data_IF_819746879859
#
_entry.id   IF_819746879859
#
_cell.length_a   1.000
_cell.length_b   1.000
_cell.length_c   1.000
_cell.angle_alpha   90.00
_cell.angle_beta   90.00
_cell.angle_gamma   90.00
#
_symmetry.space_group_name_H-M   'P 1'
#
loop_
_entity.id
_entity.type
_entity.pdbx_description
1 polymer ?
#
# COMPACT_ATOMS: atom_id res chain seq x y z
N UNK A 1 -25.08 -9.66 32.97
CA UNK A 1 -24.00 -8.66 32.54
C UNK A 1 -23.64 -8.74 30.77
N UNK A 2 -24.19 -9.94 29.91
CA UNK A 2 -24.36 -9.95 28.38
C UNK A 2 -24.50 -8.49 28.00
N UNK A 3 -25.65 -7.86 28.23
CA UNK A 3 -26.03 -6.78 27.95
C UNK A 3 -25.57 -5.33 27.71
N UNK A 4 -24.30 -4.87 28.88
CA UNK A 4 -23.62 -3.68 28.63
C UNK A 4 -22.92 -3.65 27.43
N UNK A 5 -22.29 -5.04 27.37
CA UNK A 5 -21.43 -4.84 26.18
C UNK A 5 -22.04 -4.37 24.94
N UNK A 6 -23.17 -5.25 24.79
CA UNK A 6 -23.73 -4.56 23.53
C UNK A 6 -24.15 -3.48 23.58
N UNK A 7 -25.08 -2.86 24.14
CA UNK A 7 -25.01 -1.60 24.43
C UNK A 7 -23.75 -0.62 24.35
N UNK A 8 -22.86 -0.59 24.73
CA UNK A 8 -21.21 -0.22 24.85
C UNK A 8 -20.96 -0.22 23.59
N UNK A 9 -21.27 -1.19 22.72
CA UNK A 9 -20.89 -1.61 21.24
C UNK A 9 -22.09 -0.64 19.68
N UNK A 10 -22.83 -0.43 20.27
CA UNK A 10 -23.91 0.34 19.60
C UNK A 10 -23.08 2.03 19.59
N UNK A 11 -22.54 2.53 20.86
CA UNK A 11 -22.18 3.53 20.77
C UNK A 11 -20.91 3.79 19.65
N UNK A 12 -21.21 5.37 18.59
CA UNK A 12 -20.31 5.42 18.04
C UNK A 12 -18.77 5.99 18.24
N UNK A 13 -19.14 5.86 19.05
CA UNK A 13 -16.99 5.89 19.57
C UNK A 13 -16.82 4.95 20.14
N UNK A 14 -17.12 3.83 20.43
CA UNK A 14 -16.72 2.74 20.79
C UNK A 14 -15.85 1.62 19.21
N UNK A 15 -14.85 1.33 19.68
CA UNK A 15 -14.51 1.05 18.18
C UNK A 15 -13.76 -1.21 18.53
N UNK A 16 -14.95 -1.72 17.89
CA UNK A 16 -14.76 -3.11 18.11
C UNK A 16 -13.30 -2.76 16.73
N UNK A 17 -12.26 -3.40 16.60
CA UNK A 17 -11.75 -3.12 15.91
C UNK A 17 -11.99 -4.26 14.12
N UNK A 18 -12.39 -2.70 13.50
CA UNK A 18 -12.74 -2.83 12.05
C UNK A 18 -12.33 -4.01 11.37
N UNK A 19 -12.96 -5.31 11.09
CA UNK A 19 -12.84 -6.36 10.24
C UNK A 19 -12.95 -5.84 9.22
N UNK A 20 -12.30 -5.17 7.94
CA UNK A 20 -12.38 -4.66 6.78
C UNK A 20 -13.38 -5.61 6.11
N UNK A 21 -14.46 -4.96 5.65
CA UNK A 21 -15.12 -6.28 4.70
C UNK A 21 -14.77 -6.11 3.28
N UNK A 22 -15.53 -6.78 2.12
CA UNK A 22 -14.97 -7.03 0.99
C UNK A 22 -15.44 -5.02 0.04
N UNK A 23 -16.22 -4.66 0.59
CA UNK A 23 -16.58 -3.21 0.11
C UNK A 23 -14.78 -2.20 0.44
N UNK A 24 -14.51 -2.46 1.69
CA UNK A 24 -13.33 -1.50 2.28
C UNK A 24 -12.11 -1.52 1.55
N UNK A 25 -12.22 -2.98 0.18
CA UNK A 25 -10.86 -3.09 -0.22
C UNK A 25 -10.55 -3.17 -2.10
N UNK A 26 -9.41 -3.41 -2.71
CA UNK A 26 -9.53 -2.96 -3.58
C UNK A 26 -8.70 -4.92 -3.74
N UNK A 27 -8.69 -5.45 -4.77
CA UNK A 27 -8.23 -6.51 -4.98
C UNK A 27 -6.51 -6.18 -5.57
N UNK A 28 -5.89 -6.86 -5.06
CA UNK A 28 -4.36 -6.82 -5.41
C UNK A 28 -4.13 -7.39 -7.34
N UNK A 29 -4.54 -8.42 -7.31
CA UNK A 29 -4.70 -8.66 -8.78
C UNK A 29 -4.32 -10.26 -8.90
N UNK A 30 -3.76 -10.41 -7.12
CA UNK A 30 -3.37 -11.93 -7.12
C UNK A 30 -4.09 -12.81 -5.74
N UNK A 31 -5.04 -13.56 -6.48
CA UNK A 31 -6.44 -14.14 -5.45
C UNK A 31 -5.51 -14.78 -4.41
N UNK A 32 -4.00 -15.58 -4.51
CA UNK A 32 -3.81 -16.04 -3.23
C UNK A 32 -3.42 -14.81 -2.20
N UNK A 33 -2.84 -13.79 -2.64
CA UNK A 33 -2.67 -12.85 -1.57
C UNK A 33 -3.76 -12.31 -1.05
N UNK A 34 -5.07 -11.83 -2.26
CA UNK A 34 -6.68 -11.57 -1.65
C UNK A 34 -7.32 -12.82 -0.83
N UNK A 35 -7.01 -13.58 -0.23
CA UNK A 35 -7.27 -14.66 0.36
C UNK A 35 -6.59 -14.44 1.80
N UNK A 36 -5.43 -13.99 1.38
CA UNK A 36 -4.56 -13.70 3.36
C UNK A 36 -4.71 -12.11 3.62
N UNK A 37 -5.06 -11.59 2.72
CA UNK A 37 -5.43 -9.92 3.58
C UNK A 37 -6.84 -9.59 3.78
N UNK A 38 -6.39 -9.17 4.77
CA UNK A 38 -8.09 -8.58 5.72
C UNK A 38 -9.07 -7.85 4.68
N UNK A 39 -10.10 -8.86 4.64
CA UNK A 39 -11.69 -8.32 3.50
C UNK A 39 -11.42 -8.70 2.26
N UNK A 40 -10.26 -9.63 2.15
CA UNK A 40 -9.90 -10.02 0.66
C UNK A 40 -9.22 -8.90 -0.48
N UNK A 41 -8.59 -7.92 -0.14
CA UNK A 41 -7.74 -7.21 -0.46
C UNK A 41 -6.52 -6.16 0.09
N UNK A 42 -6.21 -5.30 -0.90
CA UNK A 42 -5.80 -3.93 -0.57
C UNK A 42 -6.93 -3.18 0.36
N UNK A 43 -6.76 -1.93 1.38
CA UNK A 43 -7.56 -1.22 1.94
C UNK A 43 -7.66 -0.59 1.05
N UNK A 44 -8.81 0.49 0.51
CA UNK A 44 -9.23 1.44 -0.42
C UNK A 44 -8.90 2.76 0.53
N UNK A 45 -8.83 2.88 2.03
CA UNK A 45 -8.27 4.23 2.19
C UNK A 45 -7.31 3.40 3.21
N UNK A 46 -5.76 4.36 3.55
CA UNK A 46 -5.08 3.57 4.37
C UNK A 46 -3.29 3.80 4.07
N UNK A 47 -2.87 3.42 5.36
CA UNK A 47 -1.26 3.57 4.81
C UNK A 47 -0.86 1.52 5.02
N UNK A 48 0.23 1.70 4.44
CA UNK A 48 0.30 -0.19 4.27
C UNK A 48 1.98 0.39 3.68
N UNK A 49 2.47 -0.44 4.77
CA UNK A 49 4.43 -0.41 4.53
C UNK A 49 4.79 -1.91 3.75
N UNK A 50 5.47 -1.90 2.71
CA UNK A 50 6.05 -2.68 2.40
C UNK A 50 7.73 -2.83 2.15
N UNK A 51 8.18 -3.56 3.33
CA UNK A 51 9.63 -3.48 3.43
C UNK A 51 10.50 -4.55 2.61
N UNK A 52 10.51 -4.18 1.62
CA UNK A 52 11.87 -5.07 0.80
C UNK A 52 13.40 -5.21 0.82
N UNK A 53 13.91 -6.31 1.16
CA UNK A 53 14.43 -6.78 1.15
C UNK A 53 15.94 -5.52 0.96
N UNK A 54 15.94 -5.18 -0.76
CA UNK A 54 16.35 -4.54 -1.50
C UNK A 54 15.90 -4.04 -2.69
N UNK A 55 15.82 -2.90 -3.16
CA UNK A 55 15.11 -2.58 -4.76
C UNK A 55 15.12 -3.42 -5.82
N UNK A 56 13.82 -3.71 -6.14
CA UNK A 56 14.01 -4.43 -7.12
C UNK A 56 13.47 -6.08 -6.88
N UNK A 57 13.03 -5.96 -5.42
CA UNK A 57 12.54 -6.92 -4.73
C UNK A 57 11.33 -7.77 -5.34
N UNK A 58 10.55 -6.99 -6.30
CA UNK A 58 9.66 -7.62 -6.34
C UNK A 58 8.16 -6.46 -5.88
N UNK A 59 8.75 -5.40 -5.46
CA UNK A 59 7.93 -4.74 -4.47
C UNK A 59 6.86 -3.81 -5.42
N UNK A 60 7.47 -3.19 -6.60
CA UNK A 60 6.29 -3.20 -7.22
C UNK A 60 5.32 -3.45 -8.52
N UNK A 61 5.99 -5.07 -8.83
CA UNK A 61 5.61 -6.06 -9.93
C UNK A 61 4.12 -6.07 -8.87
N UNK A 62 4.30 -6.45 -7.50
CA UNK A 62 2.92 -6.53 -6.86
C UNK A 62 2.23 -5.86 -6.93
N UNK A 63 2.55 -4.60 -7.04
CA UNK A 63 0.97 -3.05 -6.67
C UNK A 63 0.60 -3.10 -8.64
N UNK A 64 1.50 -3.77 -9.62
CA UNK A 64 0.99 -3.19 -10.95
C UNK A 64 -0.26 -3.58 -11.15
N UNK A 65 -1.08 -4.90 -10.92
CA UNK A 65 -2.25 -4.76 -11.27
C UNK A 65 -3.26 -4.37 -10.51
N UNK A 66 -2.83 -3.46 -9.42
CA UNK A 66 -3.56 -2.74 -8.72
C UNK A 66 -3.64 -1.26 -9.50
N UNK A 67 -2.09 -0.55 -9.69
CA UNK A 67 -2.36 0.31 -10.69
C UNK A 67 -2.37 0.43 -11.85
N UNK A 68 -2.87 -0.59 -12.60
CA UNK A 68 -3.72 -0.91 -14.02
C UNK A 68 -4.66 -0.73 -13.93
N UNK A 69 -5.79 -1.40 -12.81
CA UNK A 69 -7.06 -1.17 -12.40
C UNK A 69 -6.92 0.30 -11.51
N UNK A 70 -6.42 1.05 -11.34
CA UNK A 70 -7.01 1.97 -10.51
C UNK A 70 -6.62 3.20 -11.98
N UNK A 71 -6.06 3.40 -12.69
CA UNK A 71 -5.72 4.28 -13.88
C UNK A 71 -6.85 4.14 -14.91
N UNK A 72 -7.10 3.12 -14.89
CA UNK A 72 -8.40 3.11 -15.94
C UNK A 72 -9.75 3.30 -15.45
N UNK A 73 -9.62 3.88 -14.28
CA UNK A 73 -11.39 4.05 -13.94
C UNK A 73 -11.66 5.07 -14.32
N UNK A 74 -13.06 5.35 -14.73
CA UNK A 74 -13.26 6.46 -15.09
C UNK A 74 -13.70 7.81 -14.54
N UNK A 75 -13.44 7.91 -13.75
CA UNK A 75 -13.14 9.09 -12.63
C UNK A 75 -11.83 8.83 -11.43
N UNK A 76 -10.68 8.08 -12.97
CA UNK A 76 -8.99 7.50 -12.33
C UNK A 76 -8.38 9.49 -11.64
N UNK A 77 -7.76 9.43 -10.50
CA UNK A 77 -7.53 9.91 -9.60
C UNK A 77 -6.09 10.20 -10.21
N UNK A 78 -5.11 10.84 -9.52
CA UNK A 78 -3.43 10.25 -10.03
C UNK A 78 -3.27 9.55 -9.11
N UNK A 79 -2.02 8.56 -9.86
CA UNK A 79 -1.04 7.32 -9.13
C UNK A 79 -0.26 8.32 -8.70
N UNK A 80 0.45 8.92 -7.83
CA UNK A 80 1.43 9.25 -7.22
C UNK A 80 3.05 8.53 -6.56
N UNK A 81 3.29 9.13 -7.32
CA UNK A 81 4.84 8.54 -6.63
C UNK A 81 5.79 9.36 -6.19
N UNK A 82 6.38 9.28 -4.90
CA UNK A 82 7.17 10.35 -4.54
C UNK A 82 8.62 9.35 -4.13
N UNK A 83 9.34 9.85 -4.38
CA UNK A 83 11.10 10.09 -4.21
C UNK A 83 11.32 8.42 -5.16
N UNK A 84 10.78 8.05 -6.29
CA UNK A 84 11.13 6.52 -6.84
C UNK A 84 12.72 6.56 -7.05
N UNK A 85 13.42 5.44 -6.40
CA UNK A 85 15.08 5.51 -6.30
C UNK A 85 15.40 5.46 -7.95
N UNK A 86 14.73 4.93 -8.84
CA UNK A 86 15.05 5.07 -10.46
C UNK A 86 13.88 5.56 -11.21
N UNK A 87 14.24 5.76 -12.25
CA UNK A 87 13.25 6.31 -13.55
C UNK A 87 12.42 5.20 -13.58
N UNK A 88 11.15 5.47 -13.61
CA UNK A 88 10.11 4.01 -13.75
C UNK A 88 10.42 4.07 -15.55
N UNK A 89 10.07 2.45 -15.37
CA UNK A 89 10.64 2.73 -17.04
C UNK A 89 9.03 2.44 -17.86
N UNK A 90 8.81 3.48 -18.10
CA UNK A 90 7.01 3.74 -19.07
C UNK A 90 6.83 2.99 -20.29
N UNK A 91 7.81 2.28 -21.11
CA UNK A 91 7.13 0.85 -22.00
C UNK A 91 6.95 -0.04 -21.23
N UNK A 92 7.50 -1.01 -19.87
CA UNK A 92 7.18 -1.80 -19.05
C UNK A 92 5.91 -1.51 -18.28
N UNK A 93 5.50 -0.31 -17.59
CA UNK A 93 4.74 0.09 -16.90
C UNK A 93 3.33 -0.09 -18.39
N UNK A 94 3.22 0.38 -19.54
CA UNK A 94 2.05 0.54 -20.41
C UNK A 94 1.93 -0.95 -20.85
N UNK A 95 2.95 -1.81 -20.80
CA UNK A 95 3.06 -3.24 -21.44
C UNK A 95 2.03 -4.41 -19.78
N UNK A 96 2.23 -3.73 -18.75
CA UNK A 96 1.43 -4.02 -17.86
C UNK A 96 0.10 -3.24 -17.47
N UNK A 97 -0.19 -2.96 -18.51
CA UNK A 97 -1.68 -2.29 -18.23
C UNK A 97 -1.85 -0.74 -17.67
N UNK A 98 -1.05 -0.15 -17.61
CA UNK A 98 -0.57 1.08 -16.22
C UNK A 98 -0.97 1.90 -17.29
N UNK A 99 -2.18 2.95 -17.46
CA UNK A 99 -2.11 4.51 -18.22
C UNK A 99 -1.43 5.34 -17.78
N UNK A 100 -0.32 5.63 -18.26
CA UNK A 100 0.66 6.49 -18.10
C UNK A 100 0.28 8.38 -17.65
N UNK A 101 -0.85 8.43 -18.68
CA UNK A 101 -1.50 9.96 -18.12
C UNK A 101 -1.94 9.89 -16.87
N UNK A 102 -2.13 8.72 -16.05
CA UNK A 102 -2.33 8.89 -14.86
C UNK A 102 -1.19 8.86 -13.66
N UNK A 103 0.11 8.93 -14.17
CA UNK A 103 0.77 8.77 -13.40
C UNK A 103 1.76 10.43 -13.08
N UNK A 104 1.91 9.94 -11.37
CA UNK A 104 2.55 11.60 -11.64
C UNK A 104 3.97 11.26 -10.25
N UNK A 105 5.05 11.91 -10.92
CA UNK A 105 6.47 11.04 -10.29
C UNK A 105 6.79 12.71 -9.69
N UNK A 106 7.24 12.55 -8.47
CA UNK A 106 7.53 13.65 -7.87
C UNK A 106 8.63 13.59 -7.13
N UNK A 107 9.74 14.36 -7.24
CA UNK A 107 11.07 14.18 -7.05
C UNK A 107 11.44 15.14 -6.26
N UNK A 108 11.28 14.96 -5.04
CA UNK A 108 11.85 16.36 -3.97
C UNK A 108 13.05 17.03 -4.18
N UNK A 109 13.66 17.95 -4.02
CA UNK A 109 14.57 18.75 -3.86
C UNK A 109 15.38 18.47 -2.45
N UNK A 110 16.47 19.05 -2.60
CA UNK A 110 17.15 18.80 -1.45
C UNK A 110 16.69 19.85 -0.35
N UNK A 111 16.50 19.48 0.58
CA UNK A 111 16.10 20.42 1.86
C UNK A 111 14.76 19.70 2.87
N UNK A 112 14.66 20.41 4.21
CA UNK A 112 13.80 19.64 4.83
C UNK A 112 12.08 19.98 4.41
N UNK A 113 12.03 20.99 3.88
CA UNK A 113 10.55 21.24 3.62
C UNK A 113 9.74 19.93 2.32
N UNK A 114 11.44 19.41 1.79
CA UNK A 114 11.06 18.58 0.61
C UNK A 114 11.79 16.82 1.14
N UNK A 115 11.26 17.10 2.25
CA UNK A 115 12.03 15.06 2.41
C UNK A 115 10.24 15.07 1.88
N UNK A 116 10.56 13.06 1.32
CA UNK A 116 9.84 12.62 1.09
C UNK A 116 8.55 12.46 1.77
N UNK A 117 8.72 12.32 3.04
CA UNK A 117 7.63 12.05 4.16
C UNK A 117 6.34 13.72 3.80
N UNK A 118 6.97 14.82 3.48
CA UNK A 118 6.13 15.91 4.22
C UNK A 118 5.58 16.08 2.17
N UNK A 119 5.97 15.45 1.18
CA UNK A 119 5.46 15.55 0.09
C UNK A 119 4.49 14.55 -0.16
N UNK A 120 4.67 13.45 0.33
CA UNK A 120 3.55 12.43 0.89
C UNK A 120 2.31 12.28 1.24
N UNK A 121 2.55 13.96 2.37
CA UNK A 121 1.05 14.22 3.49
C UNK A 121 0.68 15.22 2.61
N UNK A 122 1.88 15.68 1.68
CA UNK A 122 0.47 16.70 0.52
C UNK A 122 -0.02 16.39 -0.06
N UNK A 123 0.48 15.55 -1.12
CA UNK A 123 -0.19 14.42 -1.87
C UNK A 123 -1.75 13.77 -1.34
N UNK A 124 -1.24 13.05 -0.13
CA UNK A 124 -2.43 12.50 0.30
C UNK A 124 -3.30 13.46 0.90
N UNK A 125 -2.97 14.60 1.59
CA UNK A 125 -4.15 15.40 2.36
C UNK A 125 -4.90 16.15 1.04
N UNK A 126 -4.08 16.62 -0.27
CA UNK A 126 -4.89 16.49 -1.41
C UNK A 126 -6.24 16.19 -1.85
N UNK A 127 -6.62 15.03 -1.99
CA UNK A 127 -8.01 14.14 -2.34
C UNK A 127 -7.60 14.31 -3.97
N UNK A 128 -6.78 14.43 -4.20
CA UNK A 128 -6.54 14.63 -5.75
C UNK A 128 -5.86 12.85 -5.75
N UNK A 129 -5.37 12.47 -5.30
CA UNK A 129 -5.00 10.60 -5.66
C UNK A 129 -5.48 9.89 -5.40
N UNK A 130 -5.73 8.88 -5.99
CA UNK A 130 -6.22 7.30 -5.43
C UNK A 130 -5.41 6.47 -4.77
N UNK A 131 -3.97 6.10 -5.07
CA UNK A 131 -2.95 5.62 -4.69
C UNK A 131 -1.62 6.54 -4.57
N UNK A 132 -1.18 6.41 -3.59
CA UNK A 132 0.07 7.48 -3.27
C UNK A 132 1.45 6.25 -2.98
N UNK A 133 2.71 6.03 -3.64
CA UNK A 133 3.75 5.23 -3.47
C UNK A 133 4.80 6.31 -3.38
N UNK A 134 5.43 5.91 -1.98
CA UNK A 134 6.37 6.43 -1.44
C UNK A 134 7.55 5.79 -0.96
N UNK A 135 8.70 5.53 -1.73
CA UNK A 135 9.82 5.09 -1.14
C UNK A 135 10.76 6.18 -0.04
N UNK A 136 11.07 5.53 1.31
CA UNK A 136 11.60 6.24 1.81
C UNK A 136 13.12 4.99 2.45
N UNK A 137 14.38 5.07 2.50
CA UNK A 137 15.48 4.89 2.56
C UNK A 137 15.80 5.23 3.86
N UNK A 138 15.44 6.37 4.70
CA UNK A 138 15.95 6.66 5.77
C UNK A 138 14.59 6.29 6.78
N UNK A 139 15.68 5.91 7.98
CA UNK A 139 14.70 5.90 9.48
C UNK A 139 13.39 6.72 9.49
N UNK A 140 11.87 6.34 9.43
CA UNK A 140 10.99 6.91 10.01
C UNK A 140 10.94 6.91 11.89
N UNK A 141 10.48 8.01 12.31
CA UNK A 141 10.23 8.15 13.45
C UNK A 141 8.40 7.92 13.28
N UNK A 142 8.13 7.18 14.56
CA UNK A 142 6.63 6.48 14.52
C UNK A 142 5.15 7.73 14.05
N UNK A 143 5.91 8.58 15.26
CA UNK A 143 4.92 9.50 14.95
C UNK A 143 4.76 10.60 13.58
N UNK A 144 5.54 10.22 12.54
CA UNK A 144 5.74 10.06 10.96
C UNK A 144 4.74 9.21 10.16
N UNK A 145 5.10 8.49 10.40
CA UNK A 145 3.65 6.91 10.45
C UNK A 145 2.74 7.08 10.47
N UNK A 146 2.34 7.47 11.83
CA UNK A 146 1.19 7.79 12.27
C UNK A 146 0.32 9.13 11.60
N UNK A 147 1.34 10.17 11.34
CA UNK A 147 0.55 11.13 10.49
C UNK A 147 0.31 11.22 9.18
N UNK A 148 1.14 10.08 9.06
CA UNK A 148 0.78 9.33 7.40
C UNK A 148 -0.40 8.77 7.07
N UNK A 149 -0.59 8.26 8.48
CA UNK A 149 -2.20 7.02 8.32
C UNK A 149 -3.43 7.95 8.67
N UNK A 150 -3.41 9.39 9.19
CA UNK A 150 -4.60 10.21 9.39
C UNK A 150 -4.39 11.16 7.75
N UNK A 151 -3.30 11.20 7.38
CA UNK A 151 -3.45 11.86 6.13
C UNK A 151 -4.22 10.91 5.22
N UNK A 152 -3.73 9.61 5.27
CA UNK A 152 -4.78 8.64 4.13
C UNK A 152 -6.33 8.91 4.25
N UNK A 153 -6.77 8.83 5.54
CA UNK A 153 -8.07 9.34 6.14
C UNK A 153 -8.91 10.54 5.69
N UNK A 154 -7.99 11.34 6.05
CA UNK A 154 -8.50 12.84 5.62
C UNK A 154 -8.31 13.00 4.14
N UNK A 155 -7.71 12.41 3.34
CA UNK A 155 -7.87 12.12 1.65
C UNK A 155 -7.86 11.53 0.75
N UNK A 156 -8.85 10.37 1.54
CA UNK A 156 -9.26 9.16 1.17
C UNK A 156 -8.76 8.25 0.46
N UNK A 157 -7.18 8.33 0.62
CA UNK A 157 -6.31 7.83 -0.42
C UNK A 157 -6.02 6.71 0.49
N UNK A 158 -5.41 5.46 -0.56
CA UNK A 158 -4.43 4.54 0.00
C UNK A 158 -3.15 4.67 -0.41
N UNK A 159 -1.94 4.68 0.47
CA UNK A 159 -0.96 5.19 0.15
C UNK A 159 -0.12 3.52 0.81
N UNK A 160 1.54 3.62 -0.26
CA UNK A 160 2.24 2.34 0.19
C UNK A 160 3.62 3.29 0.43
N UNK A 161 4.08 2.55 1.72
CA UNK A 161 5.65 3.01 2.18
C UNK A 161 6.27 2.18 2.15
N UNK A 162 7.31 2.44 0.75
CA UNK A 162 7.99 1.13 0.30
C UNK A 162 9.31 1.81 1.09
N UNK A 163 9.78 0.49 2.01
CA UNK A 163 10.78 0.66 2.96
C UNK A 163 11.96 -0.29 2.76
N UNK A 164 13.33 -0.21 3.26
CA UNK A 164 14.31 -1.59 3.34
C UNK A 164 13.40 -2.38 4.59
N UNK A 165 14.29 -3.40 4.52
CA UNK A 165 13.83 -4.37 5.19
C UNK A 165 14.90 -4.34 6.18
N UNK A 166 14.77 -4.63 7.55
CA UNK A 166 15.80 -4.51 8.40
C UNK A 166 14.71 -5.00 9.65
N UNK A 167 15.99 -6.48 10.27
CA UNK A 167 15.27 -6.54 11.62
C UNK A 167 14.75 -5.70 12.26
N UNK A 168 15.35 -4.80 12.93
CA UNK A 168 14.77 -3.45 13.40
C UNK A 168 14.07 -2.90 12.98
N UNK A 169 13.50 -2.76 12.03
CA UNK A 169 12.31 -2.11 10.98
C UNK A 169 11.36 -2.88 11.45
N UNK A 170 11.28 -4.16 10.74
CA UNK A 170 10.37 -5.46 11.23
C UNK A 170 9.63 -5.09 12.25
N UNK A 171 10.65 -4.83 13.75
CA UNK A 171 10.53 -4.75 14.81
C UNK A 171 9.96 -3.31 15.70
N UNK A 172 10.30 -2.20 14.58
CA UNK A 172 9.51 -1.06 14.97
C UNK A 172 8.13 -1.10 15.20
N UNK A 173 7.62 -0.76 16.10
CA UNK A 173 5.88 0.13 16.19
C UNK A 173 5.59 0.60 15.06
N UNK A 174 3.90 0.27 14.07
CA UNK A 174 3.91 1.20 13.30
C UNK A 174 2.04 1.36 13.58
N UNK A 175 2.05 2.43 12.86
CA UNK A 175 0.25 3.22 12.98
C UNK A 175 -0.01 2.52 11.02
N UNK A 176 0.76 2.04 10.72
CA UNK A 176 -0.13 1.18 9.13
C UNK A 176 -1.06 -0.09 9.66
N UNK A 177 -2.02 0.27 8.43
CA UNK A 177 -3.04 -0.81 8.89
C UNK A 177 -2.09 -1.92 8.76
N UNK A 178 -1.69 -2.61 7.39
CA UNK A 178 -0.91 -3.79 6.99
C UNK A 178 0.30 -3.16 6.82
N UNK A 179 1.11 -4.33 7.36
CA UNK A 179 2.91 -4.31 6.99
C UNK A 179 3.19 -5.45 6.17
N UNK A 180 3.85 -5.57 4.84
CA UNK A 180 4.36 -6.70 4.57
C UNK A 180 5.37 -7.02 4.25
N UNK A 181 6.54 -8.14 4.32
CA UNK A 181 7.53 -8.33 3.66
C UNK A 181 7.42 -8.62 2.94
N UNK A 182 8.81 -8.50 1.91
CA UNK A 182 8.84 -9.00 0.09
C UNK A 182 10.44 -9.38 0.25
N UNK A 183 10.71 -11.25 0.17
CA UNK A 183 11.76 -11.41 -0.21
C UNK A 183 11.62 -11.96 -1.67
N UNK A 184 12.60 -11.65 -2.22
CA UNK A 184 12.77 -12.14 -3.92
C UNK A 184 13.14 -14.02 -3.48
N UNK A 185 12.97 -14.66 -4.10
CA UNK A 185 12.83 -16.11 -4.22
C UNK A 185 13.30 -16.56 -6.42
N UNK A 186 14.02 -17.89 -6.23
CA UNK A 186 14.25 -18.29 -7.70
C UNK A 186 12.81 -17.96 -8.32
N UNK A 187 11.34 -18.15 -7.69
CA UNK A 187 10.41 -18.68 -8.84
C UNK A 187 9.59 -17.86 -8.04
N UNK A 188 9.71 -16.26 -7.98
CA UNK A 188 8.98 -15.70 -7.50
C UNK A 188 9.30 -14.41 -6.15
N UNK A 189 8.21 -14.32 -5.31
CA UNK A 189 8.77 -13.78 -4.29
C UNK A 189 8.09 -14.50 -2.72
N UNK A 190 8.91 -14.22 -1.69
CA UNK A 190 8.40 -14.90 -0.23
C UNK A 190 7.56 -13.76 0.28
N UNK A 191 6.40 -13.26 0.56
CA UNK A 191 5.38 -12.90 1.34
C UNK A 191 5.20 -13.02 2.97
N UNK A 192 5.48 -11.82 3.69
CA UNK A 192 5.30 -11.97 5.43
C UNK A 192 4.47 -10.81 5.79
N UNK A 193 3.09 -11.38 6.27
CA UNK A 193 2.47 -10.63 6.75
C UNK A 193 3.13 -9.83 8.33
N UNK A 194 3.69 -8.88 8.21
CA UNK A 194 4.00 -8.61 9.85
C UNK A 194 3.12 -8.42 10.56
N UNK A 195 2.40 -7.18 10.17
CA UNK A 195 1.29 -6.79 10.77
C UNK A 195 -0.12 -6.85 10.00
N UNK A 196 -1.44 -7.29 10.47
CA UNK A 196 -2.65 -7.12 9.44
C UNK A 196 -3.48 -6.45 10.69
N UNK A 197 -3.97 -5.29 10.13
CA UNK A 197 -5.28 -4.64 11.05
C UNK A 197 -6.73 -5.43 10.97
N UNK A 198 -7.42 -6.18 11.52
CA UNK A 198 -8.88 -7.05 11.59
C UNK A 198 -8.07 -8.28 10.67
N UNK A 199 -6.41 -8.89 10.58
CA UNK A 199 -6.51 -9.58 9.85
C UNK A 199 -5.34 -10.96 10.49
N UNK A 200 -4.94 -11.81 10.22
CA UNK A 200 -3.93 -12.76 10.49
C UNK A 200 -2.12 -12.25 9.65
N UNK A 201 -1.18 -12.98 10.67
CA UNK A 201 0.07 -12.43 10.13
C UNK A 201 0.11 -14.38 9.63
N UNK A 202 1.43 -14.05 8.65
CA UNK A 202 1.43 -15.02 8.08
C UNK A 202 2.76 -15.23 6.97
N UNK A 203 3.40 -16.25 6.55
CA UNK A 203 4.17 -16.49 5.38
C UNK A 203 3.98 -17.10 4.71
N UNK A 204 4.18 -17.38 2.98
CA UNK A 204 4.41 -18.00 2.21
C UNK A 204 4.77 -17.42 1.04
N UNK A 205 4.65 -17.92 0.10
CA UNK A 205 5.71 -18.22 -1.52
C UNK A 205 4.64 -17.91 -2.51
N UNK A 206 5.29 -17.16 -3.80
CA UNK A 206 3.85 -17.12 -4.55
C UNK A 206 4.62 -16.02 -5.67
N UNK A 207 4.34 -16.50 -7.30
CA UNK A 207 4.95 -16.12 -8.27
C UNK A 207 4.11 -14.24 -8.33
N UNK A 208 4.70 -13.80 -8.96
CA UNK A 208 4.13 -12.27 -8.97
C UNK A 208 4.23 -12.45 -10.78
N UNK A 209 3.80 -13.53 -11.55
CA UNK A 209 3.81 -13.63 -12.80
C UNK A 209 1.94 -12.79 -12.74
N UNK A 210 1.71 -11.51 -13.40
CA UNK A 210 0.51 -11.28 -13.91
C UNK A 210 -0.12 -12.19 -14.85
N UNK A 211 -0.86 -13.04 -14.81
CA UNK A 211 -1.29 -13.97 -15.83
C UNK A 211 -2.29 -12.37 -17.05
N UNK A 212 -1.59 -13.00 -18.27
CA UNK A 212 -2.18 -12.31 -18.91
C UNK A 212 -3.39 -12.17 -18.88
N UNK A 213 -4.24 -11.18 -19.08
CA UNK A 213 -5.55 -10.83 -18.92
C UNK A 213 -5.78 -11.80 -20.40
N UNK A 214 -6.10 -12.57 -20.70
CA UNK A 214 -7.00 -13.11 -21.64
C UNK A 214 -7.73 -11.94 -22.45
N UNK A 215 -6.63 -11.63 -23.36
CA UNK A 215 -7.70 -10.72 -24.57
C UNK A 215 -8.51 -11.81 -25.45
N UNK A 216 -9.30 -12.69 -24.94
CA UNK A 216 -10.60 -13.04 -25.87
C UNK A 216 -11.21 -12.09 -26.85
N UNK A 217 -11.07 -12.49 -28.12
CA UNK A 217 -11.30 -12.32 -29.07
C UNK A 217 -12.59 -11.94 -29.47
#
# INVERSE_FOLDING_TARGET
MKNVLARLLEHPGIWRGRSFTRSDTLSSGFPELDARLAGGGWPKVGLVEILATHLGSGELRLLLPLLAMLTHRSQARWCTWIAPPLNPYAPALAACGVNLARILVVRPSKGPQWAPEWATEQALISGACDVVLTWITQPLKPRIVRRLQLATQRGRTLAFLLRPWSARVAQEPSHALLRLGIEPQPEGVRLSILKSRGGTTGQWCMALDTAQADTGG
#
